data_IF_451857445798
#
_entry.id   IF_451857445798
#
_cell.length_a   1.000
_cell.length_b   1.000
_cell.length_c   1.000
_cell.angle_alpha   90.00
_cell.angle_beta   90.00
_cell.angle_gamma   90.00
#
_symmetry.space_group_name_H-M   'P 1'
#
loop_
_entity.id
_entity.type
_entity.pdbx_description
1 polymer ?
#
# COMPACT_ATOMS: atom_id res chain seq x y z
N UNK A 1 -20.19 -6.18 1.33
CA UNK A 1 -19.18 -6.12 2.16
C UNK A 1 -18.59 -4.46 1.05
N UNK A 2 -17.99 -3.85 1.81
CA UNK A 2 -17.02 -2.64 1.33
C UNK A 2 -16.32 -3.05 0.03
N UNK A 3 -16.08 -2.81 -1.03
CA UNK A 3 -14.71 -3.09 -2.04
C UNK A 3 -14.04 -3.11 -1.37
N UNK A 4 -12.96 -3.61 -2.33
CA UNK A 4 -11.54 -4.30 -1.53
C UNK A 4 -10.65 -3.20 -1.49
N UNK A 5 -10.93 -1.97 -2.42
CA UNK A 5 -10.14 -0.91 -2.42
C UNK A 5 -10.47 -0.02 -0.86
N UNK A 6 -11.73 0.02 -1.24
CA UNK A 6 -11.80 0.96 0.43
C UNK A 6 -11.43 0.38 1.35
N UNK A 7 -11.58 -0.90 1.63
CA UNK A 7 -10.54 -1.76 2.96
C UNK A 7 -9.11 -1.60 2.78
N UNK A 8 -8.56 -1.10 1.94
CA UNK A 8 -6.95 -0.78 1.71
C UNK A 8 -6.45 0.53 2.32
N UNK A 9 -7.87 1.62 1.87
CA UNK A 9 -7.43 2.91 1.50
C UNK A 9 -8.33 3.09 3.38
N UNK A 10 -9.08 2.40 4.09
CA UNK A 10 -9.14 2.22 5.62
C UNK A 10 -8.47 1.69 6.48
N UNK A 11 -6.76 1.75 6.10
CA UNK A 11 -5.89 1.17 6.70
C UNK A 11 -4.75 2.51 7.29
N UNK A 12 -5.01 2.55 8.72
CA UNK A 12 -4.32 4.03 9.23
C UNK A 12 -2.94 4.45 8.52
N UNK A 13 -2.29 3.36 7.70
CA UNK A 13 -1.07 3.29 7.61
C UNK A 13 -0.98 3.46 6.00
N UNK A 14 -2.44 3.48 5.27
CA UNK A 14 -2.04 3.64 3.97
C UNK A 14 -2.47 5.02 3.85
N UNK A 15 -1.70 5.83 2.94
CA UNK A 15 -2.55 7.28 2.53
C UNK A 15 -2.82 7.21 1.47
N UNK A 16 -2.47 6.54 0.28
CA UNK A 16 -2.45 6.80 -1.21
C UNK A 16 -2.96 5.53 -2.05
N UNK A 17 -4.11 5.32 -2.82
CA UNK A 17 -4.16 3.93 -3.56
C UNK A 17 -4.89 4.97 -4.71
N UNK A 18 -3.88 4.94 -5.67
CA UNK A 18 -4.03 4.81 -7.39
C UNK A 18 -4.47 3.68 -8.39
N UNK A 19 -5.28 4.08 -9.22
CA UNK A 19 -5.95 3.24 -10.25
C UNK A 19 -5.19 3.61 -11.60
N UNK A 20 -4.19 3.09 -11.61
CA UNK A 20 -3.21 3.56 -12.95
C UNK A 20 -3.09 2.40 -14.23
N UNK A 21 -4.71 1.91 -13.72
CA UNK A 21 -4.80 1.00 -14.97
C UNK A 21 -5.22 1.18 -16.81
N UNK A 22 -5.37 2.19 -16.27
CA UNK A 22 -5.64 3.43 -17.79
C UNK A 22 -4.70 3.72 -18.67
N UNK A 23 -3.31 4.06 -17.75
CA UNK A 23 -2.11 4.04 -18.17
C UNK A 23 -0.85 2.68 -18.28
N UNK A 24 -1.60 1.59 -18.34
CA UNK A 24 -0.88 0.02 -18.18
C UNK A 24 0.47 -0.45 -16.65
N UNK A 25 -0.03 0.69 -16.03
CA UNK A 25 0.44 0.22 -14.46
C UNK A 25 -1.05 -0.87 -14.29
N UNK A 26 -0.35 -1.20 -12.85
CA UNK A 26 -1.77 -1.97 -12.27
C UNK A 26 -2.08 -0.87 -11.09
N UNK A 27 -2.04 -0.77 -10.16
CA UNK A 27 -2.16 -0.30 -8.83
C UNK A 27 -1.00 0.30 -8.32
N UNK A 28 -1.16 1.85 -7.93
CA UNK A 28 0.19 2.37 -6.89
C UNK A 28 -0.59 2.23 -5.60
N UNK A 29 0.17 1.95 -4.76
CA UNK A 29 -0.18 2.05 -3.33
C UNK A 29 1.06 3.27 -2.79
N UNK A 30 0.99 3.95 -1.78
CA UNK A 30 1.90 4.58 -1.35
C UNK A 30 0.96 4.72 0.27
N UNK A 31 2.08 4.29 1.12
CA UNK A 31 2.01 4.27 2.57
C UNK A 31 2.04 5.73 2.96
N UNK A 32 1.36 5.76 4.61
CA UNK A 32 1.37 7.17 4.99
C UNK A 32 2.92 7.30 5.67
N UNK A 33 2.97 8.72 5.83
CA UNK A 33 4.23 9.27 6.67
C UNK A 33 4.40 8.28 7.70
N UNK A 34 5.84 7.62 7.84
CA UNK A 34 6.12 7.10 9.40
C UNK A 34 6.08 5.48 8.59
N UNK A 35 5.44 5.24 7.71
CA UNK A 35 6.24 3.46 7.56
C UNK A 35 6.62 3.69 5.95
N UNK A 36 7.05 2.01 5.97
CA UNK A 36 7.72 1.12 4.88
C UNK A 36 6.97 0.04 4.60
N UNK A 37 7.51 -0.47 3.40
CA UNK A 37 7.30 -1.83 3.56
C UNK A 37 8.25 -2.53 4.43
N UNK A 38 8.02 -3.65 4.81
CA UNK A 38 8.70 -4.57 5.68
C UNK A 38 9.96 -5.16 4.66
N UNK A 39 9.97 -5.42 3.82
CA UNK A 39 10.62 -5.98 2.65
C UNK A 39 11.39 -5.04 1.94
N UNK A 40 11.44 -3.91 2.21
CA UNK A 40 11.98 -2.82 1.57
C UNK A 40 12.39 -1.58 2.63
N UNK A 41 12.73 -1.60 3.78
CA UNK A 41 12.44 -0.60 4.50
C UNK A 41 13.15 0.78 4.28
N UNK A 42 12.64 1.69 4.32
CA UNK A 42 13.14 3.59 3.36
C UNK A 42 12.54 3.41 2.20
N UNK A 43 10.95 2.84 1.95
CA UNK A 43 10.72 2.59 0.60
C UNK A 43 8.80 2.55 1.04
N UNK A 44 8.15 3.72 1.27
CA UNK A 44 6.90 3.23 1.77
C UNK A 44 5.48 3.67 0.29
N UNK A 45 6.44 3.09 -1.31
CA UNK A 45 5.82 3.09 -2.29
C UNK A 45 5.94 2.01 -3.51
N UNK A 46 4.75 0.96 -3.93
CA UNK A 46 4.93 -0.02 -3.87
C UNK A 46 3.82 -0.14 -5.43
N UNK A 47 4.25 -0.60 -6.49
CA UNK A 47 3.23 -1.08 -7.54
C UNK A 47 2.39 -2.38 -7.28
N UNK A 48 1.02 -2.78 -7.78
CA UNK A 48 0.87 -3.93 -7.56
C UNK A 48 0.04 -4.27 -8.74
N UNK A 49 0.09 -5.42 -8.86
CA UNK A 49 -1.17 -6.04 -10.24
C UNK A 49 -2.40 -5.74 -10.24
N UNK A 50 -2.97 -6.07 -8.96
CA UNK A 50 -4.24 -6.12 -8.29
C UNK A 50 -4.63 -5.79 -7.09
N UNK A 51 -5.85 -5.42 -6.84
CA UNK A 51 -6.09 -5.24 -5.37
C UNK A 51 -5.76 -6.22 -4.70
N UNK A 52 -6.57 -7.35 -4.75
CA UNK A 52 -5.62 -8.43 -3.84
C UNK A 52 -4.38 -8.32 -3.69
N UNK A 53 -3.46 -8.14 -4.24
CA UNK A 53 -1.86 -8.07 -4.07
C UNK A 53 -1.73 -6.73 -3.61
N UNK A 54 -2.15 -5.47 -3.51
CA UNK A 54 -2.04 -4.75 -2.93
C UNK A 54 -3.15 -4.40 -1.48
N UNK A 55 -4.26 -5.13 -1.08
CA UNK A 55 -4.61 -5.70 0.03
C UNK A 55 -2.90 -6.46 0.56
N UNK A 56 -2.61 -7.54 0.25
CA UNK A 56 -1.57 -8.81 0.97
C UNK A 56 -0.80 -7.24 1.06
N UNK A 57 0.19 -6.82 0.73
CA UNK A 57 0.75 -5.99 0.55
C UNK A 57 1.26 -4.61 1.71
N UNK A 58 0.18 -4.11 2.21
CA UNK A 58 -1.04 -3.68 2.91
C UNK A 58 -0.73 -3.79 3.85
N UNK A 59 -0.65 -4.90 4.36
CA UNK A 59 -0.93 -5.65 5.53
C UNK A 59 -0.34 -5.27 6.62
N UNK A 60 -0.29 -5.39 7.93
CA UNK A 60 0.13 -4.74 9.17
C UNK A 60 1.34 -5.71 9.52
N UNK A 61 1.38 -6.98 8.74
CA UNK A 61 2.41 -7.69 8.93
C UNK A 61 3.91 -7.19 7.78
N UNK A 62 3.05 -6.88 6.76
CA UNK A 62 3.71 -6.22 5.48
C UNK A 62 4.48 -4.61 5.86
N UNK A 63 4.33 -4.24 6.82
CA UNK A 63 4.28 -2.55 6.87
C UNK A 63 5.19 -2.63 8.15
N UNK A 64 5.94 -1.31 8.12
CA UNK A 64 6.78 -1.55 9.82
C UNK A 64 6.80 0.27 9.64
N UNK A 65 6.90 0.59 10.93
CA UNK A 65 7.15 2.08 11.33
C UNK A 65 8.68 2.23 10.86
N UNK A 66 8.69 3.44 9.65
CA UNK A 66 10.07 4.00 9.57
C UNK A 66 10.89 4.48 10.57
N UNK A 67 10.39 4.88 11.95
CA UNK A 67 10.75 5.87 12.84
C UNK A 67 11.97 5.08 13.64
N UNK A 68 12.28 4.11 12.93
CA UNK A 68 13.24 3.51 13.21
C UNK A 68 14.76 3.84 12.90
N UNK A 69 14.61 5.09 12.01
CA UNK A 69 16.29 5.47 11.48
C UNK A 69 16.66 6.84 12.22
#
# INVERSE_FOLDING_TARGET
MPPLIDRIKSRAWVGHVDDERDSGSGYMVTLAPGYDFADEPGCGVRGCDTLTEAEKETRRSNVIDSTYK
#
